data_IF_457851758818
#
_entry.id   IF_457851758818
#
_cell.length_a   1.000
_cell.length_b   1.000
_cell.length_c   1.000
_cell.angle_alpha   90.00
_cell.angle_beta   90.00
_cell.angle_gamma   90.00
#
_symmetry.space_group_name_H-M   'P 1'
#
loop_
_entity.id
_entity.type
_entity.pdbx_description
1 polymer ?
#
# COMPACT_ATOMS: atom_id res chain seq x y z
N UNK A 1 30.17 -5.09 -28.74
CA UNK A 1 30.57 -6.00 -27.38
C UNK A 1 29.59 -5.02 -26.40
N UNK A 2 28.19 -5.42 -26.44
CA UNK A 2 27.19 -4.64 -25.96
C UNK A 2 26.50 -6.13 -24.68
N UNK A 3 27.55 -5.76 -23.35
CA UNK A 3 27.27 -6.54 -22.37
C UNK A 3 27.55 -5.95 -20.71
N UNK A 4 26.75 -4.52 -20.76
CA UNK A 4 26.82 -3.80 -19.94
C UNK A 4 25.37 -3.50 -19.61
N UNK A 5 24.75 -3.23 -19.93
CA UNK A 5 22.74 -2.72 -19.78
C UNK A 5 22.41 -3.91 -18.18
N UNK A 6 22.25 -5.48 -18.77
CA UNK A 6 21.25 -6.07 -17.83
C UNK A 6 22.11 -6.41 -16.21
N UNK A 7 23.15 -6.08 -15.38
CA UNK A 7 23.58 -6.33 -15.39
C UNK A 7 23.22 -5.34 -13.84
N UNK A 8 23.09 -3.83 -14.16
CA UNK A 8 22.93 -3.16 -13.57
C UNK A 8 21.27 -2.61 -13.55
N UNK A 9 20.39 -3.20 -14.12
CA UNK A 9 18.93 -2.98 -14.09
C UNK A 9 18.54 -4.25 -13.28
N UNK A 10 19.78 -5.57 -13.12
CA UNK A 10 18.95 -6.71 -11.60
C UNK A 10 19.83 -6.06 -10.72
N UNK A 11 20.80 -5.36 -10.20
CA UNK A 11 20.87 -4.43 -9.20
C UNK A 11 19.84 -4.00 -8.83
N UNK A 12 19.79 -2.88 -10.04
CA UNK A 12 18.22 -1.90 -9.51
C UNK A 12 16.86 -2.55 -8.24
N UNK A 13 16.24 -3.58 -8.98
CA UNK A 13 15.35 -4.71 -8.57
C UNK A 13 15.59 -5.44 -7.22
N UNK A 14 16.76 -5.34 -6.86
CA UNK A 14 17.39 -6.34 -5.38
C UNK A 14 17.04 -4.71 -4.52
N UNK A 15 17.42 -3.87 -5.21
CA UNK A 15 17.23 -2.72 -3.90
C UNK A 15 16.12 -2.24 -3.67
N UNK A 16 14.98 -2.70 -4.31
CA UNK A 16 13.30 -2.03 -4.47
C UNK A 16 12.92 -3.00 -3.06
N UNK A 17 13.14 -2.51 -1.63
CA UNK A 17 12.78 -3.19 -0.57
C UNK A 17 11.80 -3.89 -0.58
N UNK A 18 11.12 -4.92 0.19
CA UNK A 18 9.68 -5.74 0.20
C UNK A 18 8.77 -4.12 0.33
N UNK A 19 7.46 -4.58 -0.18
CA UNK A 19 7.04 -2.85 0.12
C UNK A 19 6.02 -3.69 1.39
N UNK A 20 6.39 -2.72 2.22
CA UNK A 20 5.44 -3.17 3.97
C UNK A 20 3.59 -2.35 3.77
N UNK A 21 3.20 -3.82 3.49
CA UNK A 21 1.09 -3.47 3.28
C UNK A 21 0.80 -3.96 4.45
N UNK A 22 1.80 -3.64 5.46
CA UNK A 22 0.82 -3.51 7.29
C UNK A 22 -0.34 -2.38 7.22
N UNK A 23 -0.44 -0.92 6.64
CA UNK A 23 -1.26 -0.06 6.63
C UNK A 23 -2.00 0.34 5.37
N UNK A 24 -1.59 -0.85 4.64
CA UNK A 24 -2.72 -0.92 3.28
C UNK A 24 -4.27 -1.15 4.02
N UNK A 25 -5.29 -1.11 2.66
CA UNK A 25 -6.46 -1.22 3.04
C UNK A 25 -6.55 -2.72 2.87
N UNK A 26 -7.53 -3.60 3.62
CA UNK A 26 -8.08 -4.60 3.60
C UNK A 26 -9.20 -5.21 4.13
N UNK A 27 -9.57 -6.23 3.76
CA UNK A 27 -11.01 -6.94 4.41
C UNK A 27 -11.09 -6.37 5.93
N UNK A 28 -10.32 -6.01 6.71
CA UNK A 28 -10.77 -5.70 8.43
C UNK A 28 -10.21 -4.10 8.50
N UNK A 29 -9.80 -3.75 7.64
CA UNK A 29 -9.52 -2.24 7.37
C UNK A 29 -9.47 -1.39 6.36
N UNK A 30 -10.77 -1.44 6.20
CA UNK A 30 -10.99 -0.93 4.49
C UNK A 30 -10.78 0.13 3.90
N UNK A 31 -10.29 0.83 5.03
CA UNK A 31 -9.07 2.54 4.93
C UNK A 31 -8.29 2.26 5.06
N UNK A 32 -7.36 1.37 5.17
CA UNK A 32 -6.33 1.21 5.36
C UNK A 32 -5.97 1.62 6.81
N UNK A 33 -4.58 1.74 7.18
CA UNK A 33 -4.37 2.50 8.69
C UNK A 33 -3.33 3.59 8.58
N UNK A 34 -3.06 4.18 9.27
CA UNK A 34 -1.84 5.14 9.65
C UNK A 34 -0.59 4.54 10.46
N UNK A 35 0.07 4.94 9.15
CA UNK A 35 1.41 4.79 9.34
C UNK A 35 2.31 5.04 10.64
N UNK A 36 2.79 4.53 11.26
CA UNK A 36 3.55 4.68 12.61
C UNK A 36 4.18 5.75 12.56
N UNK A 37 4.69 6.20 11.50
CA UNK A 37 5.33 7.98 11.43
C UNK A 37 4.35 9.03 10.97
N UNK A 38 3.31 8.61 11.09
CA UNK A 38 2.01 9.79 10.33
C UNK A 38 1.97 10.87 11.99
N UNK A 39 1.79 12.00 10.89
CA UNK A 39 1.74 13.10 12.49
C UNK A 39 0.65 12.88 13.33
N UNK A 40 0.49 13.20 14.63
CA UNK A 40 -0.30 13.11 15.65
C UNK A 40 -1.59 13.55 15.04
N UNK A 41 -1.80 14.60 14.30
CA UNK A 41 -2.86 15.24 13.75
C UNK A 41 -3.65 14.77 13.14
N UNK A 42 -3.15 13.60 12.17
CA UNK A 42 -3.47 12.52 11.44
C UNK A 42 -5.35 11.99 12.26
N UNK A 43 -5.13 11.87 13.27
CA UNK A 43 -6.09 11.79 14.72
C UNK A 43 -6.98 12.42 14.82
N UNK A 44 -7.08 13.63 14.44
CA UNK A 44 -7.94 14.36 14.74
C UNK A 44 -9.07 14.64 13.24
N UNK A 45 -8.46 13.88 12.41
CA UNK A 45 -9.61 13.38 11.15
C UNK A 45 -9.97 12.42 11.02
N UNK A 46 -10.00 11.49 12.34
CA UNK A 46 -10.56 10.54 11.95
C UNK A 46 -12.16 9.84 12.10
N UNK A 47 -12.64 10.93 12.13
CA UNK A 47 -14.11 11.20 12.17
C UNK A 47 -14.23 11.08 11.07
N UNK A 48 -13.30 11.69 9.60
CA UNK A 48 -13.66 11.34 8.34
C UNK A 48 -13.74 10.14 8.12
N UNK A 49 -13.04 9.65 8.15
CA UNK A 49 -13.29 7.84 7.77
C UNK A 49 -14.35 7.78 7.96
N UNK A 50 -15.51 6.82 6.58
CA UNK A 50 -16.79 6.91 6.58
C UNK A 50 -16.77 5.08 6.94
N UNK A 51 -17.76 4.57 6.95
CA UNK A 51 -18.17 3.52 7.00
C UNK A 51 -18.06 2.85 5.75
N UNK A 52 -17.60 1.53 5.29
CA UNK A 52 -18.16 0.85 4.05
C UNK A 52 -18.75 -0.55 4.53
N UNK A 53 -19.79 -0.88 4.30
CA UNK A 53 -20.37 -2.16 4.48
C UNK A 53 -20.04 -2.85 3.06
N UNK A 54 -18.98 -3.74 2.79
CA UNK A 54 -18.97 -4.12 1.31
C UNK A 54 -19.87 -5.58 0.83
N UNK A 55 -21.24 -4.91 1.02
CA UNK A 55 -22.25 -5.82 0.42
C UNK A 55 -22.26 -5.93 -1.33
N UNK A 56 -21.50 -5.29 -1.61
CA UNK A 56 -21.35 -5.67 -3.73
C UNK A 56 -20.42 -6.64 -3.76
N UNK A 57 -21.06 -7.09 -4.71
CA UNK A 57 -20.16 -8.20 -5.27
C UNK A 57 -20.38 -7.75 -6.82
N UNK A 58 -19.21 -7.89 -7.18
CA UNK A 58 -19.22 -7.90 -8.53
C UNK A 58 -18.83 -9.19 -9.27
N UNK A 59 -20.28 -9.72 -9.89
CA UNK A 59 -19.98 -10.98 -10.59
C UNK A 59 -19.23 -10.63 -11.82
N UNK A 60 -17.99 -11.60 -12.31
CA UNK A 60 -17.29 -11.00 -13.55
C UNK A 60 -18.24 -12.22 -14.61
N UNK A 61 -18.80 -11.32 -15.59
CA UNK A 61 -19.21 -11.92 -16.95
C UNK A 61 -18.13 -13.24 -17.59
#
# INVERSE_FOLDING_TARGET
MIATGAGLLTLLTVLQGVPDFRHEPSPAFPFGRAHPDAPAQLADFAFMIGSFNCHDERRLP
#
